data_IF_051243998469
#
_entry.id   IF_051243998469
#
_cell.length_a   1.000
_cell.length_b   1.000
_cell.length_c   1.000
_cell.angle_alpha   90.00
_cell.angle_beta   90.00
_cell.angle_gamma   90.00
#
_symmetry.space_group_name_H-M   'P 1'
#
loop_
_entity.id
_entity.type
_entity.pdbx_description
1 polymer ?
#
# COMPACT_ATOMS: atom_id res chain seq x y z
N UNK A 1 -14.69 -7.44 -10.72
CA UNK A 1 -14.27 -7.27 -9.13
C UNK A 1 -14.03 -6.33 -8.35
N UNK A 2 -13.81 -6.25 -7.36
CA UNK A 2 -13.40 -5.08 -5.87
C UNK A 2 -11.88 -5.23 -5.93
N UNK A 3 -11.83 -3.61 -6.39
CA UNK A 3 -10.60 -3.52 -6.16
C UNK A 3 -9.66 -2.73 -5.32
N UNK A 4 -9.29 -2.93 -4.10
CA UNK A 4 -8.85 -1.66 -2.98
C UNK A 4 -7.09 -1.57 -3.94
N UNK A 5 -7.07 0.33 -3.72
CA UNK A 5 -6.21 0.74 -4.25
C UNK A 5 -5.54 1.58 -3.53
N UNK A 6 -4.20 1.49 -3.07
CA UNK A 6 -3.59 2.24 -2.07
C UNK A 6 -3.06 3.42 -3.01
N UNK A 7 -2.71 4.55 -2.82
CA UNK A 7 -2.35 5.79 -3.50
C UNK A 7 -1.51 6.29 -1.98
N UNK A 8 -0.24 6.47 -2.75
CA UNK A 8 0.45 7.39 -1.59
C UNK A 8 1.69 8.42 -2.64
N UNK A 9 1.38 9.96 -2.95
CA UNK A 9 1.88 10.48 -3.33
C UNK A 9 2.09 12.05 -1.99
N UNK A 10 3.09 12.53 -2.28
CA UNK A 10 2.72 14.53 -1.55
C UNK A 10 1.90 15.07 -2.48
N UNK A 11 1.66 14.87 -3.61
CA UNK A 11 1.50 16.05 -4.48
C UNK A 11 0.64 15.74 -5.77
N UNK A 12 -0.93 15.91 -5.91
CA UNK A 12 -1.68 15.68 -6.73
C UNK A 12 -1.45 16.27 -8.38
N UNK A 13 -0.11 17.26 -7.72
CA UNK A 13 0.57 17.37 -9.21
C UNK A 13 1.58 16.80 -9.81
N UNK A 14 1.29 15.66 -10.66
CA UNK A 14 2.39 14.50 -10.17
C UNK A 14 2.01 13.72 -11.15
N UNK A 15 3.59 13.29 -12.44
CA UNK A 15 2.71 11.94 -12.77
C UNK A 15 2.31 10.43 -12.21
N UNK A 16 2.40 10.05 -11.00
CA UNK A 16 2.00 9.31 -10.08
C UNK A 16 0.46 9.40 -10.24
N UNK A 17 -0.26 10.99 -9.80
CA UNK A 17 -1.23 10.96 -9.99
C UNK A 17 -2.22 10.73 -11.14
N UNK A 18 -1.85 11.36 -12.14
CA UNK A 18 -2.10 10.72 -13.68
C UNK A 18 -2.03 9.23 -13.91
N UNK A 19 -1.03 8.44 -13.62
CA UNK A 19 -1.20 6.99 -13.42
C UNK A 19 -2.22 6.40 -12.62
N UNK A 20 -2.54 7.07 -11.59
CA UNK A 20 -3.50 6.70 -10.68
C UNK A 20 -4.86 6.83 -11.23
N UNK A 21 -5.36 8.06 -11.88
CA UNK A 21 -6.21 8.57 -12.57
C UNK A 21 -6.76 7.84 -14.14
N UNK A 22 -5.85 7.19 -14.59
CA UNK A 22 -5.68 6.20 -15.82
C UNK A 22 -6.00 4.91 -15.29
N UNK A 23 -5.54 4.39 -14.44
CA UNK A 23 -5.77 3.10 -13.71
C UNK A 23 -7.20 2.65 -13.51
N UNK A 24 -7.41 3.79 -12.34
CA UNK A 24 -9.15 3.75 -12.00
C UNK A 24 -9.93 4.43 -12.88
N UNK A 25 -10.00 4.91 -14.31
CA UNK A 25 -10.65 5.11 -15.79
C UNK A 25 -10.17 3.50 -15.89
N UNK A 26 -9.54 3.19 -16.19
CA UNK A 26 -9.50 1.52 -16.68
C UNK A 26 -10.39 0.72 -15.80
N UNK A 27 -10.38 0.34 -14.80
CA UNK A 27 -10.76 -0.31 -14.08
C UNK A 27 -12.31 0.23 -14.39
N UNK A 28 -13.33 1.24 -13.82
CA UNK A 28 -14.19 1.54 -14.29
C UNK A 28 -15.02 1.22 -15.60
N UNK A 29 -14.08 1.20 -16.68
CA UNK A 29 -14.28 0.82 -18.48
C UNK A 29 -14.51 -0.65 -18.13
N UNK A 30 -13.87 -1.47 -17.11
CA UNK A 30 -13.80 -3.03 -17.69
C UNK A 30 -14.78 -3.41 -16.30
N UNK A 31 -15.96 -2.43 -15.79
CA UNK A 31 -16.78 -2.84 -14.92
C UNK A 31 -16.50 -3.04 -13.74
N UNK A 32 -15.10 -2.85 -13.18
CA UNK A 32 -14.62 -2.92 -11.74
C UNK A 32 -15.10 -1.78 -10.83
N UNK A 33 -15.63 -2.56 -9.85
CA UNK A 33 -15.68 -1.61 -8.46
C UNK A 33 -14.19 -1.40 -7.79
N UNK A 34 -13.96 0.24 -7.63
CA UNK A 34 -12.62 0.50 -6.72
C UNK A 34 -13.07 1.31 -5.48
N UNK A 35 -12.60 0.77 -4.40
CA UNK A 35 -12.06 1.99 -3.47
C UNK A 35 -11.03 2.03 -3.11
N UNK A 36 -10.71 3.79 -3.43
CA UNK A 36 -9.09 4.67 -3.42
C UNK A 36 -9.22 4.98 -1.77
N UNK A 37 -8.07 4.57 -1.44
CA UNK A 37 -7.39 4.98 -0.20
C UNK A 37 -6.34 6.01 -0.45
N UNK A 38 -5.95 7.00 -0.47
CA UNK A 38 -5.28 8.35 -0.54
C UNK A 38 -4.59 8.06 1.02
N UNK A 39 -3.39 8.08 1.19
CA UNK A 39 -2.47 8.00 2.17
C UNK A 39 -1.96 9.49 3.38
N UNK A 40 -2.25 10.13 1.84
CA UNK A 40 -1.69 11.76 2.39
C UNK A 40 -3.15 12.34 2.59
N UNK A 41 -4.25 12.15 2.03
CA UNK A 41 -5.81 12.76 2.37
C UNK A 41 -5.86 11.99 3.29
N UNK A 42 -5.72 11.08 3.90
CA UNK A 42 -6.16 10.35 4.86
C UNK A 42 -6.03 10.57 6.27
N UNK A 43 -4.40 11.25 5.99
CA UNK A 43 -3.63 12.26 7.21
C UNK A 43 -2.89 10.89 7.79
N UNK A 44 -2.83 9.93 7.22
CA UNK A 44 -2.26 8.01 7.60
C UNK A 44 -0.90 8.20 8.15
N UNK A 45 -0.89 7.86 9.66
CA UNK A 45 0.42 7.73 10.32
C UNK A 45 1.10 6.62 9.83
N UNK A 46 2.61 7.20 9.67
CA UNK A 46 3.03 5.82 9.22
C UNK A 46 3.85 5.43 10.20
N UNK A 47 4.26 5.99 11.55
CA UNK A 47 5.21 5.68 12.89
C UNK A 47 4.61 4.26 13.65
N UNK A 48 5.37 3.73 13.47
CA UNK A 48 5.16 2.26 14.44
C UNK A 48 5.47 2.75 15.73
N UNK A 49 4.08 2.41 16.02
CA UNK A 49 4.30 2.93 18.13
C UNK A 49 4.53 1.84 18.97
N UNK A 50 5.30 2.45 19.74
CA UNK A 50 6.01 1.17 21.21
C UNK A 50 4.86 -0.28 21.23
N UNK A 51 3.49 0.28 21.43
CA UNK A 51 2.15 -0.54 21.47
C UNK A 51 2.39 -1.84 20.17
N UNK A 52 2.04 -1.07 18.95
CA UNK A 52 2.00 -2.17 17.67
C UNK A 52 3.48 -2.56 17.87
N UNK A 53 4.95 -2.30 18.23
CA UNK A 53 6.32 -2.95 18.24
C UNK A 53 5.83 -4.07 19.16
N UNK A 54 5.09 -3.71 20.37
CA UNK A 54 5.16 -5.04 21.28
C UNK A 54 4.37 -5.98 21.31
N UNK A 55 3.28 -5.91 20.32
CA UNK A 55 2.37 -6.68 19.70
C UNK A 55 3.02 -7.55 18.87
N UNK A 56 3.65 -7.08 17.76
CA UNK A 56 4.42 -8.08 16.74
C UNK A 56 5.88 -8.45 17.12
N UNK A 57 6.17 -8.00 17.89
CA UNK A 57 7.69 -8.63 18.25
C UNK A 57 7.93 -9.48 19.44
N UNK A 58 6.44 -9.77 20.02
CA UNK A 58 6.22 -10.99 20.83
C UNK A 58 4.98 -11.49 20.31
N UNK A 59 4.59 -11.42 18.87
CA UNK A 59 3.26 -12.22 18.69
C UNK A 59 2.21 -11.92 19.80
N UNK A 60 2.03 -10.89 20.74
CA UNK A 60 0.72 -10.78 21.30
C UNK A 60 -0.39 -10.18 21.26
N UNK A 61 -0.87 -10.57 20.71
CA UNK A 61 -2.57 -10.60 19.94
C UNK A 61 -4.03 -10.19 21.49
N UNK A 62 -3.32 -10.04 22.58
CA UNK A 62 -4.22 -9.80 23.59
C UNK A 62 -3.89 -8.06 23.83
N UNK A 63 -2.99 -7.85 22.91
CA UNK A 63 -2.66 -5.67 22.62
C UNK A 63 -3.35 -5.92 21.47
N UNK A 64 -4.62 -5.14 21.54
CA UNK A 64 -5.60 -3.99 20.33
C UNK A 64 -5.13 -4.07 19.19
N UNK A 65 -5.30 -4.33 17.98
CA UNK A 65 -4.91 -3.53 17.06
C UNK A 65 -5.54 -2.50 16.79
N UNK A 66 -4.64 -1.13 16.50
CA UNK A 66 -5.58 0.12 16.06
C UNK A 66 -6.65 -0.14 15.19
N UNK A 67 -7.62 1.58 15.66
CA UNK A 67 -8.79 1.31 15.09
C UNK A 67 -8.81 1.77 13.31
N UNK A 68 -7.44 2.57 12.69
CA UNK A 68 -7.12 2.94 11.55
C UNK A 68 -6.57 1.36 10.90
N UNK A 69 -6.07 0.72 11.57
CA UNK A 69 -5.54 -0.81 10.77
C UNK A 69 -6.56 -2.09 10.94
N UNK A 70 -7.26 -1.45 11.88
CA UNK A 70 -8.28 -2.49 11.95
C UNK A 70 -9.31 -2.26 10.60
N UNK A 71 -9.63 -0.86 9.92
CA UNK A 71 -10.53 -0.43 8.89
C UNK A 71 -9.61 -0.88 7.96
N UNK A 72 -8.27 -0.61 7.79
CA UNK A 72 -7.40 -1.09 6.06
C UNK A 72 -7.71 -2.59 5.88
N UNK A 73 -7.60 -3.32 7.16
CA UNK A 73 -7.70 -4.63 7.17
C UNK A 73 -9.14 -5.56 6.77
N UNK A 74 -10.08 -4.75 7.24
CA UNK A 74 -11.57 -4.88 6.74
C UNK A 74 -11.59 -4.78 5.33
N UNK A 75 -11.64 -3.49 4.97
CA UNK A 75 -11.00 -3.16 3.73
C UNK A 75 -10.53 -4.25 2.43
N UNK A 76 -8.91 -4.56 3.14
CA UNK A 76 -8.52 -5.70 2.46
C UNK A 76 -9.81 -7.27 1.95
N UNK A 77 -9.98 -7.51 3.29
CA UNK A 77 -10.98 -8.48 3.26
C UNK A 77 -12.10 -8.68 2.65
N UNK A 78 -12.33 -7.60 2.39
CA UNK A 78 -13.31 -6.63 0.93
C UNK A 78 -13.35 -6.71 -0.07
N UNK A 79 -11.98 -6.79 -0.70
CA UNK A 79 -12.16 -6.36 -1.92
C UNK A 79 -11.16 -7.41 -2.82
N UNK A 80 -11.24 -8.27 -3.62
CA UNK A 80 -10.47 -9.25 -4.29
C UNK A 80 -9.20 -8.95 -4.69
N UNK A 81 -9.10 -7.83 -5.08
CA UNK A 81 -7.52 -6.98 -5.66
C UNK A 81 -6.98 -6.03 -5.08
N UNK A 82 -5.52 -6.22 -4.73
CA UNK A 82 -5.02 -5.00 -4.28
C UNK A 82 -3.60 -4.54 -4.82
N UNK A 83 -3.79 -3.16 -5.30
CA UNK A 83 -3.15 -2.53 -5.63
C UNK A 83 -2.31 -1.10 -4.84
N UNK A 84 -1.15 -1.31 -5.35
CA UNK A 84 -0.31 0.05 -4.44
C UNK A 84 -0.33 0.77 -6.09
N UNK A 85 0.49 2.27 -5.63
CA UNK A 85 0.10 3.42 -6.99
C UNK A 85 1.37 4.28 -6.23
N UNK A 86 2.51 4.20 -6.31
CA UNK A 86 3.58 5.30 -5.40
C UNK A 86 4.46 5.47 -5.99
N UNK A 87 5.22 6.67 -6.05
CA UNK A 87 6.31 7.07 -6.64
C UNK A 87 7.90 6.18 -5.60
N UNK A 88 8.80 6.09 -6.46
CA UNK A 88 9.70 5.51 -5.59
C UNK A 88 11.20 6.70 -5.28
N UNK A 89 11.21 6.45 -4.09
CA UNK A 89 12.24 7.63 -3.29
C UNK A 89 13.15 7.33 -3.02
N UNK A 90 14.22 7.63 -2.89
CA UNK A 90 15.48 6.88 -2.92
C UNK A 90 15.87 5.65 -2.76
N UNK A 91 15.43 4.59 -3.98
CA UNK A 91 15.15 3.29 -4.53
C UNK A 91 13.74 2.85 -3.21
N UNK A 92 13.19 3.48 -2.52
CA UNK A 92 12.01 2.58 -1.59
C UNK A 92 10.67 3.57 -2.08
N UNK A 93 9.83 2.62 -1.62
CA UNK A 93 8.55 3.23 -1.10
C UNK A 93 8.35 4.70 -0.80
N UNK A 94 7.35 5.88 -0.70
CA UNK A 94 8.05 6.58 0.13
C UNK A 94 7.39 6.45 1.84
N UNK A 95 7.96 6.82 2.67
CA UNK A 95 7.58 6.61 4.11
C UNK A 95 6.55 6.64 5.05
N UNK A 96 5.43 6.97 4.30
CA UNK A 96 4.10 6.81 4.23
C UNK A 96 3.74 5.10 3.79
N UNK A 97 3.79 5.12 2.89
CA UNK A 97 3.43 3.41 2.08
C UNK A 97 4.10 2.68 3.12
N UNK A 98 5.19 2.72 3.10
CA UNK A 98 6.53 1.66 4.08
C UNK A 98 6.01 1.94 5.48
N UNK A 99 5.17 2.88 6.26
CA UNK A 99 4.79 2.57 7.53
C UNK A 99 3.45 2.35 7.18
N UNK A 100 2.54 2.01 6.40
CA UNK A 100 0.98 1.30 6.25
C UNK A 100 1.93 -0.34 6.02
N UNK A 101 2.94 -0.52 5.27
CA UNK A 101 2.91 -1.93 5.64
C UNK A 101 3.39 -2.37 6.74
N UNK A 102 4.12 -1.32 7.32
CA UNK A 102 4.89 -1.74 8.97
C UNK A 102 3.20 -1.79 9.71
N UNK A 103 2.36 -1.28 10.02
CA UNK A 103 1.53 -1.37 10.65
C UNK A 103 0.33 -2.09 10.26
N UNK A 104 -0.16 -2.73 8.96
CA UNK A 104 -1.43 -3.02 8.61
C UNK A 104 -1.20 -4.59 8.17
N UNK A 105 -0.11 -5.20 7.99
CA UNK A 105 0.78 -6.36 8.02
C UNK A 105 0.83 -6.80 9.26
N UNK A 106 -0.06 -7.31 10.44
CA UNK A 106 -0.04 -7.82 11.22
C UNK A 106 0.10 -9.09 11.43
N UNK A 107 0.70 -9.79 12.97
CA UNK A 107 0.75 -11.22 12.76
C UNK A 107 -0.87 -11.13 13.87
N UNK A 108 -1.24 -11.99 13.00
CA UNK A 108 -3.38 -12.98 13.34
C UNK A 108 -3.84 -12.54 11.95
N UNK A 109 -3.25 -11.25 10.97
CA UNK A 109 -3.80 -10.80 9.57
C UNK A 109 -3.14 -11.49 8.81
N UNK A 110 -2.12 -11.24 8.41
CA UNK A 110 -1.37 -11.00 7.50
C UNK A 110 -0.21 -12.79 7.46
N UNK A 111 -0.22 -12.95 8.67
CA UNK A 111 0.54 -13.47 8.92
C UNK A 111 0.52 -14.62 10.26
N UNK A 112 0.83 -15.83 10.84
CA UNK A 112 1.01 -16.58 11.52
C UNK A 112 -0.46 -17.61 11.26
N UNK A 113 -0.29 -18.95 12.27
CA UNK A 113 -0.70 -20.16 11.76
C UNK A 113 -2.49 -19.78 11.80
N UNK A 114 -3.09 -18.85 12.22
CA UNK A 114 -4.59 -18.96 11.81
C UNK A 114 -4.68 -17.29 11.09
N UNK A 115 -3.67 -16.83 10.16
CA UNK A 115 -3.92 -15.82 9.80
C UNK A 115 -5.20 -15.12 8.89
N UNK A 116 -5.98 -14.11 9.05
CA UNK A 116 -7.56 -13.52 9.25
C UNK A 116 -7.59 -13.29 7.78
N UNK A 117 -6.07 -12.99 7.06
CA UNK A 117 -6.53 -12.37 5.61
C UNK A 117 -6.62 -13.03 5.12
N UNK A 118 -7.81 -12.92 3.94
CA UNK A 118 -8.24 -13.55 3.20
C UNK A 118 -7.15 -13.64 1.60
N UNK A 119 -7.06 -14.54 0.80
CA UNK A 119 -6.66 -15.23 -0.24
C UNK A 119 -6.81 -14.22 -1.17
N UNK A 120 -6.01 -13.14 -2.05
CA UNK A 120 -6.39 -12.01 -3.15
C UNK A 120 -6.50 -12.75 -3.78
N UNK A 121 -6.88 -12.42 -5.28
CA UNK A 121 -7.39 -13.12 -6.59
C UNK A 121 -5.95 -12.21 -7.06
N UNK A 122 -5.51 -10.96 -7.36
CA UNK A 122 -4.50 -10.46 -7.71
C UNK A 122 -3.45 -9.01 -7.19
N UNK A 123 -2.82 -9.29 -6.86
CA UNK A 123 -1.78 -7.84 -6.09
C UNK A 123 -1.14 -7.19 -7.59
N UNK A 124 -1.10 -5.95 -7.38
CA UNK A 124 -0.35 -5.16 -8.48
C UNK A 124 0.62 -4.07 -7.67
N UNK A 125 1.53 -3.76 -7.89
CA UNK A 125 2.45 -2.67 -8.30
C UNK A 125 2.58 -1.80 -9.05
N UNK A 126 1.48 -0.26 -8.99
CA UNK A 126 2.22 0.42 -10.50
C UNK A 126 3.49 1.20 -9.75
N UNK A 127 4.21 1.44 -10.40
CA UNK A 127 5.33 2.55 -9.50
C UNK A 127 6.16 3.32 -10.99
N UNK A 128 6.06 4.33 -9.94
CA UNK A 128 6.84 5.56 -10.78
C UNK A 128 8.13 6.00 -10.55
N UNK A 129 8.85 6.05 -11.27
CA UNK A 129 10.56 6.47 -11.22
C UNK A 129 10.76 7.90 -11.84
N UNK A 130 11.53 8.56 -11.13
CA UNK A 130 12.13 9.72 -12.32
C UNK A 130 13.06 9.77 -12.53
N UNK A 131 13.72 10.40 -13.88
CA UNK A 131 15.15 10.46 -14.43
C UNK A 131 14.81 10.07 -16.22
N UNK A 132 15.91 9.92 -16.37
CA UNK A 132 16.28 9.56 -18.01
C UNK A 132 16.99 8.24 -17.71
N UNK A 133 16.22 7.27 -18.47
CA UNK A 133 16.57 5.98 -18.60
C UNK A 133 18.17 5.61 -19.65
N UNK A 134 18.21 6.91 -19.93
CA UNK A 134 19.51 6.80 -21.30
C UNK A 134 20.67 7.57 -20.46
N UNK A 135 20.64 7.62 -19.00
CA UNK A 135 21.74 7.90 -18.67
C UNK A 135 22.38 7.02 -17.87
N UNK A 136 23.73 6.71 -18.16
CA UNK A 136 24.62 5.29 -17.84
C UNK A 136 24.41 4.98 -16.23
N UNK A 137 24.16 6.32 -15.50
CA UNK A 137 23.74 6.05 -13.80
C UNK A 137 22.92 5.53 -13.13
N UNK A 138 22.10 5.66 -14.12
CA UNK A 138 20.06 5.73 -13.87
C UNK A 138 19.94 3.91 -14.62
N UNK A 139 20.71 3.58 -15.91
CA UNK A 139 20.46 2.11 -16.17
C UNK A 139 21.43 1.42 -15.30
N UNK A 140 22.22 0.74 -14.75
CA UNK A 140 23.03 0.39 -13.33
C UNK A 140 21.72 0.29 -11.88
N UNK A 141 21.23 1.63 -11.73
CA UNK A 141 20.68 1.76 -11.16
C UNK A 141 18.86 0.46 -10.92
N UNK A 142 18.81 0.40 -12.51
CA UNK A 142 17.42 -0.69 -12.36
C UNK A 142 18.07 -2.04 -12.27
N UNK A 143 19.33 -2.20 -13.23
CA UNK A 143 19.93 -3.59 -13.71
C UNK A 143 20.52 -4.22 -12.02
N UNK A 144 20.67 -3.50 -10.50
CA UNK A 144 20.88 -3.66 -9.76
C UNK A 144 20.22 -4.43 -9.13
#
# INVERSE_FOLDING_TARGET
MKVLVIYCHPSNNSFTYEVKNEFIRGLHDGNHESTILDLYTLEFKETFSESEYLREAFYNEKIDILDDVKEFQKLINQNNALVFIYPVFWGEAPSKLVGWFQRVWTYGFAYGNNASMKQLDKVLMLVTMGGDLNEPIRQAEVEA
#
